data_IF_224764890996
#
_entry.id   IF_224764890996
#
_cell.length_a   1.000
_cell.length_b   1.000
_cell.length_c   1.000
_cell.angle_alpha   90.00
_cell.angle_beta   90.00
_cell.angle_gamma   90.00
#
_symmetry.space_group_name_H-M   'P 1'
#
loop_
_entity.id
_entity.type
_entity.pdbx_description
1 polymer ?
#
# COMPACT_ATOMS: atom_id res chain seq x y z
N UNK A 1 -28.14 -36.54 -8.10
CA UNK A 1 -27.09 -35.96 -8.88
C UNK A 1 -25.43 -36.05 -8.21
N UNK A 2 -24.94 -37.33 -7.68
CA UNK A 2 -23.85 -37.01 -6.71
C UNK A 2 -22.60 -37.85 -7.49
N UNK A 3 -23.21 -39.29 -7.74
CA UNK A 3 -22.40 -39.80 -8.68
C UNK A 3 -21.68 -39.75 -9.73
N UNK A 4 -22.12 -38.45 -10.85
CA UNK A 4 -20.90 -37.91 -11.93
C UNK A 4 -19.59 -37.11 -11.55
N UNK A 5 -19.98 -36.68 -10.11
CA UNK A 5 -18.56 -36.38 -9.09
C UNK A 5 -17.47 -37.01 -8.83
N UNK A 6 -17.77 -38.32 -8.92
CA UNK A 6 -16.67 -39.43 -8.77
C UNK A 6 -16.42 -40.22 -9.93
N UNK A 7 -16.77 -39.98 -11.53
CA UNK A 7 -16.40 -40.90 -12.54
C UNK A 7 -16.07 -39.84 -13.06
N UNK A 8 -16.07 -38.61 -13.65
CA UNK A 8 -15.37 -37.62 -14.45
C UNK A 8 -13.73 -37.29 -14.27
N UNK A 9 -12.65 -37.91 -14.22
CA UNK A 9 -11.64 -37.28 -14.02
C UNK A 9 -10.91 -36.14 -15.02
N UNK A 10 -12.01 -35.27 -15.43
CA UNK A 10 -12.08 -34.45 -16.33
C UNK A 10 -12.74 -33.24 -15.33
N UNK A 11 -13.35 -33.63 -14.30
CA UNK A 11 -14.23 -32.57 -13.51
C UNK A 11 -13.32 -31.71 -12.72
N UNK A 12 -12.54 -30.64 -12.37
CA UNK A 12 -11.60 -30.13 -11.76
C UNK A 12 -12.16 -30.23 -10.68
N UNK A 13 -10.96 -30.35 -9.75
CA UNK A 13 -10.42 -30.53 -8.53
C UNK A 13 -11.00 -29.18 -7.73
N UNK A 14 -11.44 -29.28 -6.57
CA UNK A 14 -11.01 -28.23 -5.33
C UNK A 14 -9.73 -27.86 -5.05
N UNK A 15 -9.21 -28.89 -4.92
CA UNK A 15 -7.63 -28.85 -4.87
C UNK A 15 -7.04 -28.08 -5.83
N UNK A 16 -7.30 -28.60 -7.43
CA UNK A 16 -6.58 -27.62 -8.25
C UNK A 16 -6.88 -25.85 -8.10
N UNK A 17 -8.12 -25.49 -8.01
CA UNK A 17 -8.63 -24.07 -7.59
C UNK A 17 -7.77 -23.35 -7.02
N UNK A 18 -7.68 -24.27 -5.31
CA UNK A 18 -7.10 -23.59 -4.39
C UNK A 18 -5.30 -23.77 -4.61
N UNK A 19 -4.88 -24.21 -5.35
CA UNK A 19 -3.48 -24.53 -5.76
C UNK A 19 -3.27 -22.73 -6.97
N UNK A 20 -4.29 -23.33 -8.12
CA UNK A 20 -4.39 -22.05 -8.81
C UNK A 20 -4.69 -20.60 -7.63
N UNK A 21 -5.52 -20.52 -7.16
CA UNK A 21 -5.59 -19.77 -6.38
C UNK A 21 -3.94 -18.85 -5.71
N UNK A 22 -3.31 -19.56 -5.36
CA UNK A 22 -2.55 -20.03 -4.28
C UNK A 22 -1.12 -19.19 -4.86
N UNK A 23 -0.64 -20.00 -6.39
CA UNK A 23 -0.51 -19.30 -7.22
C UNK A 23 -0.55 -18.20 -7.76
N UNK A 24 -1.84 -17.88 -7.86
CA UNK A 24 -1.83 -16.27 -8.27
C UNK A 24 -1.89 -15.11 -6.61
N UNK A 25 -2.26 -15.72 -6.18
CA UNK A 25 -2.40 -14.61 -4.52
C UNK A 25 -0.65 -14.49 -4.26
N UNK A 26 0.50 -15.85 -3.89
CA UNK A 26 1.34 -15.79 -3.18
C UNK A 26 2.87 -14.69 -3.89
N UNK A 27 3.02 -14.31 -5.19
CA UNK A 27 4.15 -13.72 -5.74
C UNK A 27 3.33 -12.42 -5.29
N UNK A 28 1.89 -12.05 -5.46
CA UNK A 28 1.24 -10.95 -5.11
C UNK A 28 1.10 -10.15 -3.59
N UNK A 29 1.81 -10.87 -2.71
CA UNK A 29 1.65 -10.78 -1.28
C UNK A 29 3.07 -9.74 -1.02
N UNK A 30 4.11 -9.38 -1.73
CA UNK A 30 5.11 -9.29 -0.77
C UNK A 30 6.11 -9.66 -0.66
N UNK A 31 7.24 -9.39 -0.34
CA UNK A 31 8.47 -10.30 0.65
C UNK A 31 7.81 -10.16 1.98
N UNK A 32 7.48 -9.93 2.32
CA UNK A 32 6.64 -9.67 4.05
C UNK A 32 5.90 -11.03 3.83
N UNK A 33 5.16 -11.68 3.07
CA UNK A 33 3.86 -12.61 2.70
C UNK A 33 2.77 -11.84 2.97
N UNK A 34 2.49 -10.19 3.22
CA UNK A 34 1.69 -10.30 3.90
C UNK A 34 0.64 -8.84 3.29
N UNK A 35 1.27 -8.46 2.28
CA UNK A 35 0.14 -7.68 1.40
C UNK A 35 -1.39 -8.11 0.89
N UNK A 36 -2.40 -6.84 1.12
CA UNK A 36 -3.81 -7.57 0.84
C UNK A 36 -4.34 -7.21 -0.19
N UNK A 37 -3.14 -6.50 -0.81
CA UNK A 37 -3.99 -5.70 -1.97
C UNK A 37 -2.88 -5.38 -3.18
N UNK A 38 -2.71 -5.63 -4.39
CA UNK A 38 -2.48 -5.67 -5.38
C UNK A 38 -2.49 -3.78 -6.06
N UNK A 39 -2.27 -2.91 -6.72
CA UNK A 39 -2.35 -1.89 -7.90
C UNK A 39 -1.69 -2.09 -8.95
N UNK A 40 -2.74 -1.92 -9.68
CA UNK A 40 -2.78 -1.88 -11.00
C UNK A 40 -3.22 -1.17 -12.03
N UNK A 41 -3.03 0.03 -13.20
CA UNK A 41 -3.41 0.44 -14.26
C UNK A 41 -4.76 -0.07 -14.97
N UNK A 42 -5.49 0.49 -15.53
CA UNK A 42 -6.58 -0.16 -16.13
C UNK A 42 -6.53 -1.29 -17.07
N UNK A 43 -6.27 -2.50 -17.34
CA UNK A 43 -6.47 -3.28 -18.03
C UNK A 43 -5.07 -3.66 -18.11
N UNK A 44 -3.89 -3.30 -17.25
CA UNK A 44 -2.56 -3.83 -16.55
C UNK A 44 -2.73 -5.11 -16.12
N UNK A 45 -1.49 -6.05 -16.48
CA UNK A 45 -1.49 -7.31 -16.20
C UNK A 45 -1.31 -7.06 -14.10
N UNK A 46 -1.95 -7.95 -13.67
CA UNK A 46 -1.73 -8.20 -12.41
C UNK A 46 -0.84 -8.53 -11.89
N UNK A 47 -0.48 -9.80 -12.36
CA UNK A 47 0.93 -10.67 -12.24
C UNK A 47 1.52 -11.05 -13.71
N UNK A 48 3.23 -11.47 -13.40
CA UNK A 48 3.28 -12.25 -14.40
C UNK A 48 3.17 -13.48 -15.30
N UNK A 49 2.76 -14.66 -14.27
CA UNK A 49 2.47 -15.51 -14.94
C UNK A 49 0.72 -14.92 -15.36
N UNK A 50 0.84 -16.28 -16.34
CA UNK A 50 -0.77 -16.94 -17.23
C UNK A 50 -1.52 -17.53 -15.70
N UNK A 51 -2.68 -16.80 -15.99
CA UNK A 51 -3.74 -17.95 -15.14
C UNK A 51 -3.64 -19.26 -15.87
N UNK A 52 -3.45 -20.35 -14.72
CA UNK A 52 -3.81 -21.67 -15.46
C UNK A 52 -4.50 -22.38 -16.81
N UNK A 53 -4.45 -23.01 -17.57
CA UNK A 53 -5.27 -23.13 -18.74
C UNK A 53 -6.66 -23.46 -18.66
N UNK A 54 -7.74 -22.86 -18.84
CA UNK A 54 -9.12 -23.34 -18.50
C UNK A 54 -9.67 -22.38 -17.39
N UNK A 55 -8.75 -21.28 -16.55
CA UNK A 55 -9.48 -21.00 -15.41
C UNK A 55 -9.63 -19.45 -15.97
N UNK A 56 -10.51 -18.56 -15.40
CA UNK A 56 -11.12 -16.98 -15.68
C UNK A 56 -10.67 -16.80 -14.08
N UNK A 57 -10.23 -15.53 -13.99
CA UNK A 57 -10.62 -14.23 -12.93
C UNK A 57 -11.95 -13.70 -13.09
N UNK A 58 -12.77 -13.84 -11.96
CA UNK A 58 -13.72 -12.55 -12.09
C UNK A 58 -13.51 -11.70 -10.61
N UNK A 59 -13.32 -10.44 -11.10
CA UNK A 59 -13.41 -9.31 -10.74
C UNK A 59 -14.80 -8.79 -9.79
N UNK A 60 -15.18 -8.48 -9.02
CA UNK A 60 -16.42 -7.37 -8.34
C UNK A 60 -15.78 -6.45 -7.35
N UNK A 61 -16.99 -5.62 -7.94
CA UNK A 61 -16.99 -4.27 -6.72
C UNK A 61 -18.30 -4.26 -6.09
N UNK A 62 -18.82 -5.30 -6.07
CA UNK A 62 -20.65 -4.96 -5.90
C UNK A 62 -21.57 -4.40 -6.64
N UNK A 63 -21.03 -3.33 -7.24
CA UNK A 63 -21.53 -2.72 -8.30
C UNK A 63 -21.31 -2.89 -9.88
N UNK A 64 -20.59 -3.69 -9.64
CA UNK A 64 -19.97 -4.25 -11.29
C UNK A 64 -19.15 -5.61 -11.27
N UNK A 65 -19.35 -6.26 -12.57
CA UNK A 65 -18.31 -7.46 -12.26
C UNK A 65 -17.49 -7.24 -13.62
N UNK A 66 -16.63 -7.83 -13.97
CA UNK A 66 -15.47 -7.85 -14.87
C UNK A 66 -15.04 -9.51 -14.75
N UNK A 67 -14.70 -10.19 -15.65
CA UNK A 67 -14.13 -11.49 -16.02
C UNK A 67 -12.51 -11.36 -17.05
N UNK A 68 -11.94 -11.94 -16.73
CA UNK A 68 -10.45 -12.39 -17.65
C UNK A 68 -10.09 -13.69 -17.36
N UNK A 69 -9.31 -13.80 -18.90
CA UNK A 69 -8.16 -15.15 -18.67
C UNK A 69 -7.42 -14.99 -18.90
N UNK A 70 -6.96 -13.55 -19.40
CA UNK A 70 -5.59 -13.32 -19.03
C UNK A 70 -5.20 -12.28 -17.75
N UNK A 71 -4.66 -12.62 -17.06
CA UNK A 71 -4.83 -11.79 -15.17
C UNK A 71 -4.39 -10.73 -15.33
N UNK A 72 -5.39 -9.67 -15.76
CA UNK A 72 -5.27 -8.30 -15.75
C UNK A 72 -6.16 -7.90 -14.70
N UNK A 73 -5.65 -6.43 -14.36
CA UNK A 73 -6.89 -5.62 -13.65
C UNK A 73 -7.95 -5.03 -14.69
N UNK A 74 -9.46 -5.44 -14.19
CA UNK A 74 -10.71 -4.72 -14.21
C UNK A 74 -10.23 -3.26 -15.05
N UNK A 75 -11.07 -2.88 -16.38
CA UNK A 75 -10.53 -2.12 -17.17
C UNK A 75 -11.47 -0.70 -16.71
N UNK A 76 -12.21 -0.62 -15.74
CA UNK A 76 -13.09 0.14 -14.62
C UNK A 76 -12.24 0.74 -13.19
N UNK A 77 -12.00 1.67 -13.32
CA UNK A 77 -11.04 2.29 -11.81
C UNK A 77 -12.29 1.37 -10.62
N UNK A 78 -11.51 1.49 -9.72
CA UNK A 78 -12.27 1.14 -8.21
C UNK A 78 -11.39 -0.30 -7.57
N UNK A 79 -11.90 -0.73 -6.18
CA UNK A 79 -11.39 -1.86 -5.39
C UNK A 79 -12.45 -2.99 -5.92
N UNK A 80 -11.60 -4.39 -6.27
CA UNK A 80 -12.13 -5.45 -6.50
C UNK A 80 -11.81 -6.71 -5.44
N UNK A 81 -13.17 -7.13 -5.40
CA UNK A 81 -13.03 -8.45 -4.88
C UNK A 81 -12.67 -9.38 -5.46
N UNK A 82 -11.51 -10.67 -5.82
CA UNK A 82 -11.85 -11.52 -6.91
C UNK A 82 -12.36 -13.27 -6.84
N UNK A 83 -12.39 -13.92 -7.43
CA UNK A 83 -12.58 -15.09 -7.53
C UNK A 83 -11.90 -15.88 -9.02
N UNK A 84 -11.32 -16.89 -8.80
CA UNK A 84 -10.89 -17.81 -9.86
C UNK A 84 -12.17 -18.79 -9.86
N UNK A 85 -12.55 -19.19 -11.50
CA UNK A 85 -13.27 -20.25 -11.74
C UNK A 85 -12.31 -21.24 -12.91
N UNK A 86 -13.25 -22.13 -12.81
CA UNK A 86 -12.66 -23.10 -14.07
C UNK A 86 -13.93 -24.25 -14.07
N UNK A 87 -14.71 -24.26 -15.26
CA UNK A 87 -15.99 -24.59 -15.51
C UNK A 87 -16.77 -24.74 -14.74
N UNK A 88 -17.22 -25.27 -14.03
CA UNK A 88 -18.39 -25.06 -12.66
C UNK A 88 -18.42 -24.58 -11.57
N UNK A 89 -17.00 -24.77 -11.28
CA UNK A 89 -16.24 -24.81 -10.12
C UNK A 89 -15.81 -23.09 -9.57
N UNK A 90 -16.09 -22.75 -9.12
CA UNK A 90 -15.71 -21.19 -8.26
C UNK A 90 -14.86 -20.81 -7.00
N UNK A 91 -13.67 -20.24 -6.69
CA UNK A 91 -13.01 -20.61 -5.58
C UNK A 91 -12.94 -18.73 -5.40
N UNK A 92 -13.70 -17.62 -4.32
CA UNK A 92 -13.26 -16.88 -3.92
C UNK A 92 -12.25 -16.42 -3.12
N UNK A 93 -11.28 -15.70 -3.89
CA UNK A 93 -9.86 -15.07 -3.09
C UNK A 93 -10.27 -14.59 -2.11
N UNK A 94 -9.91 -15.13 -0.46
CA UNK A 94 -10.52 -13.96 0.47
C UNK A 94 -9.79 -13.23 0.89
N UNK A 95 -9.13 -12.15 1.57
CA UNK A 95 -8.31 -11.29 2.36
C UNK A 95 -7.60 -10.69 1.01
N UNK A 96 -7.87 -10.11 -0.32
CA UNK A 96 -6.73 -10.07 -0.94
C UNK A 96 -8.06 -8.84 -1.99
N UNK A 97 -7.70 -7.82 -2.17
CA UNK A 97 -8.31 -7.00 -3.30
C UNK A 97 -7.39 -6.19 -4.61
N UNK A 98 -7.80 -6.71 -5.82
CA UNK A 98 -7.39 -5.80 -6.76
C UNK A 98 -7.77 -4.42 -7.38
N UNK A 99 -6.75 -3.64 -6.68
CA UNK A 99 -7.08 -1.88 -7.55
C UNK A 99 -6.66 -1.11 -8.35
N UNK A 100 -7.74 -1.04 -9.01
CA UNK A 100 -7.54 -0.34 -10.18
C UNK A 100 -7.28 1.09 -10.51
N UNK A 101 -6.53 1.87 -11.12
CA UNK A 101 -6.02 3.06 -10.68
C UNK A 101 -7.42 3.85 -11.74
N UNK A 102 -7.64 5.11 -11.23
CA UNK A 102 -7.73 6.04 -11.89
C UNK A 102 -6.85 7.15 -12.29
N UNK A 103 -6.60 6.87 -13.64
CA UNK A 103 -5.70 7.74 -14.52
C UNK A 103 -5.05 9.26 -14.57
N UNK A 104 -4.15 9.69 -14.18
CA UNK A 104 -3.67 10.53 -14.34
C UNK A 104 -4.48 11.62 -14.74
N UNK A 105 -4.67 11.52 -16.27
CA UNK A 105 -5.33 12.00 -17.51
C UNK A 105 -6.86 12.17 -16.96
N UNK A 106 -7.37 11.88 -16.03
CA UNK A 106 -8.45 12.08 -15.12
C UNK A 106 -8.19 13.92 -14.67
N UNK A 107 -7.01 14.36 -14.13
CA UNK A 107 -6.47 15.46 -13.62
C UNK A 107 -6.99 16.40 -14.35
N UNK A 108 -8.30 17.50 -14.15
CA UNK A 108 -8.42 18.60 -14.71
C UNK A 108 -7.74 20.02 -13.89
N UNK A 109 -6.93 20.96 -14.18
CA UNK A 109 -6.47 21.80 -13.61
C UNK A 109 -6.28 21.38 -11.77
N UNK A 110 -5.47 20.76 -11.67
CA UNK A 110 -5.01 19.75 -10.09
C UNK A 110 -5.74 19.18 -9.21
N UNK A 111 -6.98 19.00 -10.40
CA UNK A 111 -8.52 18.26 -9.15
C UNK A 111 -9.09 17.22 -10.06
N UNK A 112 -9.19 16.32 -9.55
CA UNK A 112 -10.49 15.25 -9.88
C UNK A 112 -11.42 15.25 -9.20
N UNK A 113 -12.41 15.88 -9.51
CA UNK A 113 -13.77 16.21 -9.02
C UNK A 113 -13.40 17.25 -8.44
N UNK A 114 -14.06 17.43 -6.81
CA UNK A 114 -13.76 18.37 -5.68
C UNK A 114 -12.30 18.44 -5.05
N UNK A 115 -11.72 17.19 -5.29
CA UNK A 115 -10.36 16.59 -4.97
C UNK A 115 -9.35 17.30 -4.88
N UNK A 116 -8.91 18.15 -4.46
CA UNK A 116 -7.53 19.15 -4.70
C UNK A 116 -6.28 18.78 -4.42
N UNK A 117 -5.96 18.06 -5.16
CA UNK A 117 -4.20 17.24 -5.77
C UNK A 117 -3.17 17.71 -5.84
N UNK A 118 -3.47 19.20 -6.48
CA UNK A 118 -2.39 19.89 -7.31
C UNK A 118 -1.43 19.44 -8.33
N UNK A 119 -0.09 19.95 -8.03
CA UNK A 119 0.40 19.82 -9.33
C UNK A 119 2.09 18.91 -8.68
N UNK A 120 2.41 17.82 -8.96
CA UNK A 120 4.05 17.88 -8.59
C UNK A 120 4.87 18.66 -9.37
N UNK A 121 5.90 18.88 -8.69
CA UNK A 121 6.75 19.53 -9.35
C UNK A 121 7.62 19.11 -10.24
N UNK A 122 7.93 19.62 -11.58
CA UNK A 122 8.06 19.76 -13.13
C UNK A 122 9.48 20.75 -13.11
N UNK A 123 10.55 19.92 -12.71
CA UNK A 123 11.91 20.70 -12.99
C UNK A 123 11.41 20.98 -14.06
N UNK A 124 12.26 22.43 -14.09
CA UNK A 124 12.31 23.13 -16.34
C UNK A 124 13.10 22.17 -17.10
N UNK A 125 12.61 20.57 -17.23
CA UNK A 125 13.56 19.76 -17.80
C UNK A 125 13.70 18.33 -17.05
N UNK A 126 13.23 17.09 -18.01
CA UNK A 126 13.07 15.62 -17.20
C UNK A 126 13.00 15.71 -15.63
N UNK A 127 12.36 15.46 -15.38
CA UNK A 127 12.35 15.16 -13.65
C UNK A 127 12.68 13.95 -13.67
N UNK A 128 14.19 13.49 -12.84
CA UNK A 128 14.81 12.06 -12.89
C UNK A 128 13.75 11.13 -12.86
N UNK A 129 13.67 10.29 -13.37
CA UNK A 129 12.62 9.03 -13.57
C UNK A 129 11.95 8.33 -11.71
N UNK A 130 13.26 9.08 -11.01
CA UNK A 130 12.67 8.70 -9.33
C UNK A 130 11.46 9.55 -8.81
N UNK A 131 11.40 11.08 -9.69
CA UNK A 131 10.77 12.35 -9.46
C UNK A 131 9.39 12.18 -10.25
N UNK A 132 9.33 11.17 -10.88
CA UNK A 132 8.09 11.22 -12.28
C UNK A 132 6.32 11.14 -11.23
N UNK A 133 5.59 12.24 -12.11
CA UNK A 133 4.27 12.44 -11.73
C UNK A 133 3.32 10.71 -11.42
N UNK A 134 2.62 10.47 -10.63
CA UNK A 134 1.98 9.27 -11.04
C UNK A 134 0.98 8.96 -11.91
N UNK A 135 0.94 7.56 -12.12
CA UNK A 135 0.24 7.60 -13.52
C UNK A 135 -0.87 7.29 -13.38
N UNK A 136 -1.23 7.33 -12.20
CA UNK A 136 -2.97 7.42 -11.74
C UNK A 136 -3.09 7.57 -9.88
N UNK A 137 -4.22 6.98 -9.77
CA UNK A 137 -4.81 7.76 -8.07
C UNK A 137 -5.41 6.68 -7.66
N UNK A 138 -5.46 6.07 -6.20
CA UNK A 138 -6.24 5.11 -5.90
C UNK A 138 -7.54 6.14 -5.48
N UNK A 139 -8.83 5.68 -5.92
CA UNK A 139 -9.85 6.29 -5.49
C UNK A 139 -10.49 5.36 -4.25
N UNK A 140 -10.38 6.74 -3.27
CA UNK A 140 -10.71 5.94 -2.39
C UNK A 140 -11.95 7.10 -1.71
N UNK A 141 -13.23 6.18 -1.31
CA UNK A 141 -14.55 6.17 -0.44
C UNK A 141 -14.70 6.09 0.53
N UNK A 142 -15.61 6.76 1.25
CA UNK A 142 -15.95 6.77 3.09
C UNK A 142 -16.17 5.19 3.10
N UNK A 143 -16.93 4.17 2.21
CA UNK A 143 -17.30 3.22 2.12
C UNK A 143 -15.78 1.78 2.01
N UNK A 144 -14.80 2.88 0.93
CA UNK A 144 -13.92 1.78 0.70
C UNK A 144 -12.30 2.07 1.70
N UNK A 145 -12.51 3.11 2.59
CA UNK A 145 -11.17 3.27 3.06
C UNK A 145 -10.64 2.48 4.40
N UNK A 146 -11.24 1.47 4.56
CA UNK A 146 -11.01 0.46 5.08
C UNK A 146 -10.27 -0.44 4.57
N UNK A 147 -10.25 -0.69 3.16
CA UNK A 147 -9.67 -1.72 2.68
C UNK A 147 -8.66 -2.08 3.19
N UNK A 148 -8.47 -3.08 3.25
CA UNK A 148 -6.81 -3.37 3.95
C UNK A 148 -5.66 -3.60 2.76
N UNK A 149 -4.63 -3.18 2.96
CA UNK A 149 -3.39 -2.72 2.29
C UNK A 149 -2.56 -4.26 2.30
N UNK A 150 -2.74 -4.24 3.50
CA UNK A 150 -1.31 -5.53 4.46
C UNK A 150 -1.96 -5.91 5.65
N UNK A 151 -1.88 -7.28 6.50
CA UNK A 151 -2.38 -7.22 7.88
C UNK A 151 -2.33 -6.14 9.10
N UNK A 152 -1.23 -5.56 8.81
CA UNK A 152 -1.50 -3.77 9.78
C UNK A 152 -1.84 -2.58 9.31
N UNK A 153 -2.42 -2.23 7.82
CA UNK A 153 -2.22 -1.44 7.15
C UNK A 153 -3.68 -1.19 5.89
N UNK A 154 -3.96 -0.04 6.24
CA UNK A 154 -5.84 0.28 5.21
C UNK A 154 -5.15 1.16 4.69
N UNK A 155 -6.23 1.39 3.61
CA UNK A 155 -5.83 2.89 3.04
C UNK A 155 -5.81 3.89 3.70
N UNK A 156 -6.88 3.78 4.95
CA UNK A 156 -7.39 4.98 5.45
C UNK A 156 -5.68 5.61 6.25
N UNK A 157 -5.22 4.89 6.52
CA UNK A 157 -3.83 4.96 7.29
C UNK A 157 -2.72 5.70 6.50
N UNK A 158 -2.99 6.23 5.09
CA UNK A 158 -2.41 6.64 4.12
C UNK A 158 -3.12 8.17 3.54
N UNK A 159 -3.96 8.21 4.07
CA UNK A 159 -4.89 9.55 3.78
C UNK A 159 -4.46 10.78 3.96
N UNK A 160 -4.08 12.13 3.13
CA UNK A 160 -3.57 12.87 3.50
C UNK A 160 -4.75 13.82 4.66
N UNK A 161 -4.05 14.86 5.51
CA UNK A 161 -5.04 15.01 6.78
C UNK A 161 -5.94 16.52 6.11
N UNK A 162 -5.79 16.65 4.98
CA UNK A 162 -6.66 17.99 4.60
C UNK A 162 -7.92 17.44 3.86
N UNK A 163 -8.95 18.60 3.57
CA UNK A 163 -10.16 18.71 2.57
C UNK A 163 -11.12 17.15 3.60
N UNK A 164 -11.01 16.84 4.55
CA UNK A 164 -12.04 16.46 5.65
C UNK A 164 -12.80 16.06 4.98
N UNK A 165 -13.95 17.01 4.71
CA UNK A 165 -15.60 16.77 3.94
C UNK A 165 -15.58 16.42 2.76
N UNK A 166 -14.25 16.48 1.70
CA UNK A 166 -14.36 15.77 -0.07
C UNK A 166 -14.14 14.28 0.28
N UNK A 167 -14.78 14.38 -0.71
CA UNK A 167 -14.86 12.78 -0.87
C UNK A 167 -15.15 12.48 -2.48
N UNK A 168 -15.05 11.90 -3.52
CA UNK A 168 -14.02 10.55 -3.28
C UNK A 168 -12.53 11.17 -3.26
N UNK A 169 -11.19 10.66 -1.82
CA UNK A 169 -10.13 11.33 -2.28
C UNK A 169 -9.72 10.47 -3.30
N UNK A 170 -8.48 10.56 -3.48
CA UNK A 170 -7.41 10.54 -4.33
C UNK A 170 -5.93 10.21 -3.86
N UNK A 171 -5.52 8.89 -3.50
CA UNK A 171 -4.36 8.55 -3.02
C UNK A 171 -3.27 7.74 -3.77
N UNK A 172 -1.82 7.97 -3.64
CA UNK A 172 -1.20 7.40 -4.29
C UNK A 172 0.04 6.47 -2.76
N UNK A 173 -0.33 5.09 -3.16
CA UNK A 173 0.75 4.17 -2.43
C UNK A 173 1.35 3.25 -2.91
N UNK A 174 2.72 3.40 -2.74
CA UNK A 174 3.46 2.36 -3.45
C UNK A 174 3.70 0.96 -2.63
N UNK A 175 2.96 -0.23 -2.93
CA UNK A 175 2.90 -1.53 -2.30
C UNK A 175 4.19 -1.64 -1.64
N UNK A 176 5.43 -1.52 -2.12
CA UNK A 176 6.81 -1.24 -1.58
C UNK A 176 7.43 -1.45 -0.15
N UNK A 177 6.43 0.38 -0.05
CA UNK A 177 6.44 0.99 1.11
C UNK A 177 5.73 0.27 2.59
N UNK A 178 4.38 -0.59 1.79
CA UNK A 178 3.62 -0.86 2.52
C UNK A 178 3.99 -2.14 3.06
N UNK A 179 4.71 -3.40 1.98
CA UNK A 179 5.25 -4.26 2.63
C UNK A 179 6.89 -4.00 3.44
N UNK A 180 7.68 -3.20 3.16
CA UNK A 180 8.67 -2.70 4.11
C UNK A 180 8.44 -2.86 5.46
N UNK A 181 7.07 -1.51 5.35
CA UNK A 181 6.03 -1.64 7.22
C UNK A 181 6.04 -2.47 7.77
N UNK A 182 5.59 -3.74 7.23
CA UNK A 182 5.07 -4.88 7.61
C UNK A 182 6.44 -6.08 7.89
N UNK A 183 7.85 -5.84 7.35
CA UNK A 183 8.79 -6.33 7.80
C UNK A 183 9.64 -5.75 9.07
N UNK A 184 9.96 -4.25 8.99
CA UNK A 184 10.09 -3.46 10.21
C UNK A 184 9.48 -3.75 11.32
N UNK A 185 7.66 -4.38 11.23
CA UNK A 185 6.97 -4.96 12.41
C UNK A 185 6.91 -5.95 12.61
N UNK A 186 7.65 -6.74 11.66
CA UNK A 186 8.14 -8.16 12.41
C UNK A 186 9.41 -8.11 12.84
N UNK A 187 10.47 -7.51 12.29
CA UNK A 187 11.63 -7.63 12.80
C UNK A 187 11.80 -6.71 14.08
N UNK A 188 10.40 -5.78 14.53
CA UNK A 188 10.68 -5.70 15.91
C UNK A 188 10.00 -6.42 17.29
N UNK A 189 8.99 -7.63 16.27
CA UNK A 189 8.47 -8.35 17.07
C UNK A 189 9.09 -9.06 17.38
N UNK A 190 10.21 -9.61 16.51
CA UNK A 190 11.45 -10.84 16.73
C UNK A 190 12.09 -10.13 18.08
N UNK A 191 12.19 -8.97 18.30
CA UNK A 191 12.97 -8.20 19.28
C UNK A 191 12.29 -7.96 20.55
N UNK A 192 11.28 -8.88 20.57
CA UNK A 192 10.05 -8.53 21.81
C UNK A 192 9.67 -7.17 21.88
N UNK A 193 10.08 -6.13 21.14
CA UNK A 193 8.93 -4.99 20.87
C UNK A 193 7.80 -5.07 20.24
N UNK A 194 6.27 -5.17 21.04
CA UNK A 194 5.20 -5.17 20.41
C UNK A 194 4.79 -4.14 19.22
N UNK A 195 4.16 -4.26 17.91
CA UNK A 195 3.82 -3.08 17.21
C UNK A 195 2.80 -2.94 16.66
N UNK A 196 1.63 -3.84 17.22
CA UNK A 196 0.30 -4.08 16.78
C UNK A 196 -0.57 -2.10 17.12
N UNK A 197 -0.03 -1.50 17.70
CA UNK A 197 -0.27 -0.18 18.01
C UNK A 197 0.41 0.49 16.80
N UNK A 198 0.95 0.16 15.60
CA UNK A 198 1.89 1.13 14.33
C UNK A 198 0.43 1.99 14.62
N UNK A 199 1.00 3.25 14.28
CA UNK A 199 -0.06 4.36 13.57
C UNK A 199 1.03 5.14 12.62
N UNK A 200 0.22 5.35 11.64
CA UNK A 200 1.01 5.95 10.25
C UNK A 200 0.67 7.73 10.54
N UNK A 201 1.63 8.15 11.00
CA UNK A 201 1.15 9.79 11.70
C UNK A 201 1.33 10.74 10.02
N UNK A 202 1.75 10.22 9.01
CA UNK A 202 1.75 10.59 7.58
C UNK A 202 2.05 9.84 6.51
N UNK A 203 1.13 9.35 5.96
CA UNK A 203 1.17 8.69 4.79
C UNK A 203 1.29 9.32 3.62
N UNK A 204 0.63 9.56 2.03
CA UNK A 204 0.39 10.11 1.16
C UNK A 204 0.48 11.59 1.82
N UNK A 205 0.90 12.24 0.60
CA UNK A 205 0.42 14.07 0.93
C UNK A 205 0.60 14.13 -0.72
N UNK A 206 -0.85 14.84 -1.30
CA UNK A 206 -0.92 15.62 -2.10
C UNK A 206 0.16 16.75 -2.61
N UNK A 207 0.77 16.97 -3.42
CA UNK A 207 1.73 18.22 -3.76
C UNK A 207 0.56 19.76 -3.30
N UNK A 208 -0.48 19.43 -3.27
CA UNK A 208 -1.15 20.74 -2.41
C UNK A 208 -1.33 20.91 -1.29
N UNK A 209 -0.97 19.96 -0.20
CA UNK A 209 -1.30 19.26 1.50
C UNK A 209 0.58 19.66 1.51
N UNK A 210 1.33 18.71 0.95
CA UNK A 210 2.71 19.12 0.78
C UNK A 210 3.39 20.67 1.01
N UNK A 211 2.40 21.31 0.14
CA UNK A 211 3.08 22.71 0.23
C UNK A 211 3.20 23.12 1.28
N UNK A 212 1.70 23.35 1.94
CA UNK A 212 1.57 23.56 3.17
C UNK A 212 2.00 22.97 4.76
N UNK A 213 1.76 21.80 4.57
CA UNK A 213 2.79 20.92 5.75
C UNK A 213 3.99 20.60 6.03
N UNK A 214 4.82 21.14 4.70
CA UNK A 214 6.27 20.72 4.68
C UNK A 214 6.97 21.89 5.20
N UNK A 215 8.60 21.52 5.95
CA UNK A 215 9.61 23.19 5.69
C UNK A 215 9.40 23.89 4.68
N UNK A 216 9.37 25.30 4.97
CA UNK A 216 9.63 26.74 3.94
C UNK A 216 10.66 26.76 3.20
N UNK A 217 11.86 25.63 4.06
CA UNK A 217 12.70 25.81 3.51
C UNK A 217 13.72 25.28 2.23
N UNK A 218 12.30 24.76 1.21
CA UNK A 218 12.86 24.36 0.16
C UNK A 218 12.89 22.91 -0.33
N UNK A 219 12.61 22.47 0.47
CA UNK A 219 12.76 20.64 0.48
C UNK A 219 11.01 19.98 0.56
N UNK A 220 10.17 20.87 0.45
CA UNK A 220 8.46 20.23 -0.18
C UNK A 220 8.81 19.33 -1.32
N UNK A 221 8.99 20.30 -2.19
CA UNK A 221 8.91 19.86 -3.90
C UNK A 221 9.41 18.09 -3.34
N UNK A 222 10.76 18.00 -2.94
CA UNK A 222 11.43 16.22 -3.00
C UNK A 222 10.66 15.37 -1.65
N UNK A 223 9.91 15.67 -1.81
CA UNK A 223 9.16 14.70 0.01
C UNK A 223 8.72 13.30 -0.92
N UNK A 224 9.13 12.82 -0.61
CA UNK A 224 8.93 11.36 -0.75
C UNK A 224 7.27 10.66 -1.01
N UNK A 225 6.72 11.58 0.51
CA UNK A 225 5.54 11.53 0.88
C UNK A 225 4.78 11.41 -0.66
N UNK A 226 4.74 12.88 -1.63
CA UNK A 226 3.76 12.83 -2.49
C UNK A 226 4.23 11.82 -3.93
N UNK A 227 4.65 11.04 -3.55
CA UNK A 227 5.05 9.93 -4.37
C UNK A 227 4.59 8.29 -4.15
N UNK A 228 3.91 8.47 -2.80
CA UNK A 228 3.37 7.66 -2.16
C UNK A 228 4.24 6.43 -1.36
N UNK A 229 5.35 6.80 -1.46
CA UNK A 229 6.40 5.91 -1.25
C UNK A 229 6.92 6.22 0.13
N UNK A 230 6.37 6.90 1.09
CA UNK A 230 7.06 7.09 2.11
C UNK A 230 5.84 7.20 3.55
N UNK A 231 5.99 7.08 4.70
CA UNK A 231 5.34 7.20 5.63
C UNK A 231 6.06 7.45 7.49
N UNK A 232 5.53 8.40 7.73
CA UNK A 232 5.84 8.51 9.02
C UNK A 232 5.41 7.85 10.11
N UNK A 233 5.57 7.12 10.86
CA UNK A 233 5.53 6.02 12.18
C UNK A 233 5.99 6.27 13.12
N UNK A 234 5.00 5.34 13.90
CA UNK A 234 5.00 5.22 15.58
C UNK A 234 4.37 4.45 16.14
N UNK A 235 5.12 3.63 17.06
CA UNK A 235 4.00 2.43 17.72
C UNK A 235 3.39 2.69 18.97
N UNK A 236 2.27 2.86 18.89
CA UNK A 236 1.24 3.28 20.19
C UNK A 236 0.76 2.05 20.72
N UNK A 237 1.25 0.86 21.50
CA UNK A 237 0.35 -0.14 21.51
C UNK A 237 -0.65 0.21 22.96
N UNK A 238 -0.62 1.00 23.38
CA UNK A 238 -1.31 1.59 24.57
C UNK A 238 -2.50 2.63 24.28
N UNK A 239 -2.32 2.96 23.05
CA UNK A 239 -3.66 4.13 22.17
C UNK A 239 -3.65 5.56 22.86
N UNK A 240 -2.36 5.81 23.82
CA UNK A 240 -1.89 7.36 24.12
C UNK A 240 -2.23 8.58 23.21
N UNK A 241 -1.74 8.03 21.70
CA UNK A 241 -1.77 8.66 20.94
C UNK A 241 0.04 9.48 20.73
N UNK A 242 1.04 8.29 21.60
CA UNK A 242 2.18 9.12 21.97
C UNK A 242 3.05 7.73 21.39
N UNK A 243 4.07 7.98 20.71
CA UNK A 243 5.18 6.82 20.83
C UNK A 243 5.34 6.11 22.26
N UNK A 244 5.46 4.52 22.39
CA UNK A 244 5.76 3.99 23.64
C UNK A 244 7.31 3.98 23.45
N UNK A 245 7.85 3.84 25.13
CA UNK A 245 9.05 3.89 25.02
C UNK A 245 9.65 2.39 25.05
N UNK A 246 9.70 2.43 23.73
CA UNK A 246 10.59 1.11 23.26
C UNK A 246 12.17 0.75 23.15
N UNK A 247 12.68 1.93 23.77
CA UNK A 247 14.09 1.36 24.37
C UNK A 247 14.29 1.16 25.78
N UNK A 248 13.19 1.16 26.42
CA UNK A 248 13.08 0.76 27.76
C UNK A 248 13.82 1.85 28.69
N UNK A 249 13.84 2.87 28.37
CA UNK A 249 14.75 3.82 28.87
C UNK A 249 14.46 4.72 30.23
N UNK A 250 12.63 4.80 29.97
CA UNK A 250 11.92 5.22 31.13
C UNK A 250 11.49 6.69 30.45
N UNK A 251 12.25 7.02 29.13
CA UNK A 251 11.27 8.56 28.48
C UNK A 251 11.26 8.34 27.00
N UNK A 252 9.85 8.53 26.34
CA UNK A 252 9.33 9.02 25.23
C UNK A 252 10.59 9.48 24.42
N UNK A 253 11.15 9.61 23.55
CA UNK A 253 12.01 10.20 22.99
C UNK A 253 12.73 10.12 21.40
N UNK A 254 13.54 10.49 21.24
CA UNK A 254 14.13 10.64 19.91
C UNK A 254 14.83 8.89 19.89
N UNK A 255 15.66 8.60 21.09
CA UNK A 255 15.58 6.76 21.69
C UNK A 255 14.71 5.81 20.99
N UNK A 256 13.29 6.34 21.03
CA UNK A 256 12.47 4.99 20.28
C UNK A 256 12.53 4.93 19.04
N UNK A 257 12.39 6.41 18.53
CA UNK A 257 12.40 6.52 16.75
C UNK A 257 13.74 5.76 16.43
N UNK A 258 14.75 6.00 17.48
CA UNK A 258 16.57 4.98 16.68
C UNK A 258 16.10 3.59 16.86
N UNK A 259 15.16 2.83 17.69
CA UNK A 259 14.78 1.66 17.69
C UNK A 259 14.15 1.35 16.29
N UNK A 260 13.34 1.77 15.49
CA UNK A 260 12.69 1.82 14.19
C UNK A 260 13.18 1.88 12.80
N UNK A 261 14.72 2.82 13.24
CA UNK A 261 15.64 2.47 12.38
C UNK A 261 16.52 1.40 12.49
N UNK A 262 16.93 0.70 13.54
CA UNK A 262 17.71 0.00 13.73
C UNK A 262 16.80 -0.97 13.45
N UNK A 263 15.60 -1.47 13.07
CA UNK A 263 14.80 -2.05 12.64
C UNK A 263 14.95 -2.22 10.83
N UNK A 264 14.44 -0.86 10.49
CA UNK A 264 14.72 -0.67 8.84
C UNK A 264 16.15 -0.94 8.48
N UNK A 265 17.31 -1.01 9.22
CA UNK A 265 18.65 -0.92 8.56
C UNK A 265 18.80 -2.71 8.66
N UNK A 266 18.65 -3.24 9.02
CA UNK A 266 18.05 -4.82 9.14
C UNK A 266 17.44 -5.24 8.05
N UNK A 267 16.14 -4.35 7.77
CA UNK A 267 15.24 -5.21 6.89
C UNK A 267 15.88 -4.56 5.79
N UNK A 268 16.48 -3.48 5.40
CA UNK A 268 16.94 -3.23 4.29
C UNK A 268 18.00 -4.10 3.81
N UNK A 269 19.22 -4.61 4.43
CA UNK A 269 19.99 -5.43 4.49
C UNK A 269 19.32 -7.18 4.14
N UNK A 270 18.61 -7.48 4.55
CA UNK A 270 17.82 -8.39 4.05
C UNK A 270 17.04 -8.79 2.95
N UNK A 271 16.79 -7.47 2.58
CA UNK A 271 15.60 -6.95 1.52
C UNK A 271 15.93 -5.85 0.53
N UNK A 272 17.26 -5.97 -0.24
CA UNK A 272 17.64 -4.54 -1.04
C UNK A 272 17.08 -4.16 -2.25
N UNK A 273 15.77 -4.54 -2.75
CA UNK A 273 15.14 -4.80 -3.59
C UNK A 273 13.54 -3.34 -2.61
N UNK A 274 13.94 -3.04 -0.84
CA UNK A 274 12.95 -2.65 -0.72
C UNK A 274 13.95 -0.53 0.09
N UNK A 275 15.19 -0.74 -0.47
CA UNK A 275 15.82 0.34 0.13
C UNK A 275 15.74 1.79 -0.19
N UNK A 276 15.68 2.36 0.84
CA UNK A 276 15.11 3.79 0.75
C UNK A 276 15.68 4.66 2.16
N UNK A 277 15.25 5.73 2.28
CA UNK A 277 15.49 6.96 3.57
C UNK A 277 14.71 6.13 4.85
N UNK A 278 15.27 6.71 5.92
CA UNK A 278 15.03 6.75 7.52
C UNK A 278 15.61 7.52 7.87
N UNK A 279 14.42 8.61 8.61
CA UNK A 279 15.03 9.62 9.63
C UNK A 279 14.25 9.79 10.76
N UNK A 280 15.45 10.01 11.62
CA UNK A 280 13.96 9.97 12.90
C UNK A 280 14.08 11.17 13.85
N UNK A 281 12.93 11.62 13.93
CA UNK A 281 12.28 12.72 14.67
C UNK A 281 11.81 12.63 16.40
N UNK A 282 12.33 13.87 16.49
CA UNK A 282 12.24 14.36 18.57
C UNK A 282 10.51 14.96 17.69
N UNK A 283 10.14 14.23 19.16
CA UNK A 283 8.68 15.02 19.75
C UNK A 283 8.70 16.24 19.97
N UNK A 284 7.47 17.26 19.46
CA UNK A 284 7.04 18.66 19.95
C UNK A 284 6.17 18.86 20.53
N UNK A 285 5.61 20.17 20.82
CA UNK A 285 4.63 20.51 21.28
C UNK A 285 2.94 19.84 20.20
N UNK A 286 3.42 19.73 19.51
CA UNK A 286 2.43 19.44 18.09
C UNK A 286 2.52 17.48 18.04
N UNK A 287 3.59 16.62 17.98
CA UNK A 287 3.25 15.67 17.76
C UNK A 287 4.61 14.99 19.20
N UNK A 288 4.72 13.36 19.21
CA UNK A 288 5.51 12.81 19.47
C UNK A 288 6.41 12.50 18.67
N UNK A 289 7.65 11.62 18.81
CA UNK A 289 8.97 11.35 18.25
C UNK A 289 8.16 10.02 17.31
N UNK A 290 8.35 10.30 16.22
CA UNK A 290 8.42 9.38 15.06
C UNK A 290 9.59 9.00 13.87
N UNK A 291 9.36 7.59 13.20
CA UNK A 291 10.65 7.63 12.09
C UNK A 291 9.54 7.71 10.64
N UNK A 292 10.40 8.56 10.17
CA UNK A 292 10.17 8.66 8.17
C UNK A 292 11.22 7.49 8.00
N UNK A 293 9.91 6.69 7.08
CA UNK A 293 10.60 5.34 6.36
C UNK A 293 10.31 5.58 4.87
N UNK A 294 11.21 5.68 3.50
CA UNK A 294 10.85 5.67 2.51
C UNK A 294 11.39 4.41 1.73
N UNK A 295 10.80 4.16 0.27
CA UNK A 295 12.01 3.12 -0.71
C UNK A 295 11.93 3.78 -1.76
N UNK A 296 12.90 4.87 -1.79
CA UNK A 296 13.79 5.37 -2.49
C UNK A 296 14.30 5.18 -3.48
N UNK A 297 15.00 3.79 -3.14
CA UNK A 297 15.88 2.99 -3.98
C UNK A 297 17.70 3.47 -3.26
N UNK A 298 17.89 4.10 -2.98
CA UNK A 298 18.90 4.44 -2.46
C UNK A 298 19.11 4.92 -0.76
N UNK A 299 19.91 4.37 0.19
CA UNK A 299 20.06 4.64 1.56
C UNK A 299 20.20 5.96 1.66
N UNK A 300 19.50 6.85 2.90
CA UNK A 300 19.78 7.88 3.32
C UNK A 300 19.33 8.10 4.69
N UNK A 301 19.92 9.00 5.73
CA UNK A 301 20.03 8.84 7.02
C UNK A 301 19.62 10.16 7.47
N UNK A 302 18.80 10.52 8.58
CA UNK A 302 18.83 12.18 9.24
C UNK A 302 18.29 11.82 10.58
#
# INVERSE_FOLDING_TARGET
MISRALTDSRAPSVSFLTDAALEFVNPLRGESGRLRASIQGRGEAVAEHALPSGTTATFSSGAAAESTKVLAAPSRTGIWSMAIALGNAIKPITDFSVITLMPATEKRRGRIGLYFIGNWPTRGGKASEKYAAPSGFIEVTRETQNTQLSDNFRLRDFLPHDQQNVWPKYVVVDMKMVDKLELVLTDLASRGIPSRGVRVMSGFRTPQYNSGAGDTGGRASLSRHMYGDASDIFIDNDGNGNMDDLNRDGRVNIGDARVILAAVNRVEAAHPSLIGGCGVYSGTSAHGPFTHIDTRGHPARW
#
